data_IF_201904412825
#
_entry.id   IF_201904412825
#
_cell.length_a   1.000
_cell.length_b   1.000
_cell.length_c   1.000
_cell.angle_alpha   90.00
_cell.angle_beta   90.00
_cell.angle_gamma   90.00
#
_symmetry.space_group_name_H-M   'P 1'
#
loop_
_entity.id
_entity.type
_entity.pdbx_description
1 polymer ?
#
# COMPACT_ATOMS: atom_id res chain seq x y z
N UNK A 1 -12.34 -16.78 -29.48
CA UNK A 1 -12.47 -18.33 -29.06
C UNK A 1 -12.80 -17.80 -27.27
N UNK A 2 -13.12 -17.56 -26.36
CA UNK A 2 -12.64 -16.68 -24.97
C UNK A 2 -12.49 -18.80 -24.58
N UNK A 3 -11.19 -18.92 -24.14
CA UNK A 3 -11.03 -20.01 -22.89
C UNK A 3 -11.78 -19.76 -21.58
N UNK A 4 -12.51 -20.44 -21.06
CA UNK A 4 -13.25 -19.91 -19.66
C UNK A 4 -11.88 -20.89 -19.41
N UNK A 5 -11.50 -19.93 -17.89
CA UNK A 5 -10.49 -20.67 -17.31
C UNK A 5 -11.32 -22.05 -16.64
N UNK A 6 -10.49 -22.93 -16.02
CA UNK A 6 -10.79 -23.81 -15.10
C UNK A 6 -11.61 -23.22 -13.92
N UNK A 7 -12.82 -23.28 -13.35
CA UNK A 7 -13.25 -22.81 -11.81
C UNK A 7 -12.57 -23.61 -11.09
N UNK A 8 -11.86 -22.83 -10.30
CA UNK A 8 -11.50 -23.39 -9.14
C UNK A 8 -12.18 -23.89 -8.27
N UNK A 9 -12.18 -25.03 -7.67
CA UNK A 9 -13.38 -24.96 -6.12
C UNK A 9 -13.56 -24.42 -5.08
N UNK A 10 -14.39 -24.02 -4.56
CA UNK A 10 -14.54 -23.22 -3.80
C UNK A 10 -13.67 -23.45 -2.74
N UNK A 11 -12.99 -25.29 -1.64
CA UNK A 11 -11.75 -25.71 -1.19
C UNK A 11 -10.65 -24.66 -1.26
N UNK A 12 -10.08 -25.07 -3.02
CA UNK A 12 -9.09 -24.50 -3.14
C UNK A 12 -8.66 -23.05 -3.32
N UNK A 13 -9.70 -22.45 -3.31
CA UNK A 13 -9.59 -20.69 -4.09
C UNK A 13 -9.71 -20.19 -2.36
N UNK A 14 -10.65 -20.98 -0.83
CA UNK A 14 -10.64 -20.86 0.52
C UNK A 14 -9.06 -20.92 0.60
N UNK A 15 -8.63 -22.06 0.48
CA UNK A 15 -7.24 -22.40 1.21
C UNK A 15 -5.94 -21.36 0.31
N UNK A 16 -5.83 -21.20 -1.04
CA UNK A 16 -5.28 -20.17 -1.44
C UNK A 16 -5.06 -18.70 -0.60
N UNK A 17 -6.17 -18.39 -0.23
CA UNK A 17 -6.48 -17.77 0.64
C UNK A 17 -5.91 -17.20 1.39
N UNK A 18 -6.31 -18.32 2.42
CA UNK A 18 -5.36 -18.91 4.01
C UNK A 18 -4.14 -18.52 3.60
N UNK A 19 -3.36 -19.13 2.63
CA UNK A 19 -1.83 -19.35 2.60
C UNK A 19 -1.47 -17.93 2.18
N UNK A 20 -1.87 -16.77 1.33
CA UNK A 20 -2.16 -15.49 0.93
C UNK A 20 -2.08 -14.83 2.19
N UNK A 21 -3.09 -14.90 3.41
CA UNK A 21 -3.35 -13.71 4.45
C UNK A 21 -2.23 -14.37 4.79
N UNK A 22 -1.91 -15.82 5.10
CA UNK A 22 -0.37 -16.04 6.20
C UNK A 22 0.55 -15.38 5.92
N UNK A 23 1.27 -15.83 4.80
CA UNK A 23 2.76 -15.44 4.17
C UNK A 23 2.24 -13.42 4.41
N UNK A 24 1.38 -12.68 3.77
CA UNK A 24 0.79 -11.19 4.36
C UNK A 24 1.08 -11.17 5.56
N UNK A 25 0.64 -11.76 6.37
CA UNK A 25 0.82 -11.37 7.86
C UNK A 25 2.00 -11.48 8.89
N UNK A 26 2.70 -12.15 7.89
CA UNK A 26 4.37 -12.61 8.35
C UNK A 26 5.05 -11.54 7.83
N UNK A 27 4.86 -11.03 6.75
CA UNK A 27 5.49 -10.06 6.12
C UNK A 27 5.24 -8.77 6.14
N UNK A 28 4.13 -8.44 7.15
CA UNK A 28 2.67 -6.99 7.36
C UNK A 28 3.98 -6.01 8.20
N UNK A 29 4.70 -6.52 9.29
CA UNK A 29 6.00 -5.51 10.08
C UNK A 29 6.70 -4.85 9.64
N UNK A 30 7.41 -6.07 8.26
CA UNK A 30 8.62 -5.66 7.33
C UNK A 30 7.97 -4.62 6.25
N UNK A 31 6.62 -4.44 5.84
CA UNK A 31 6.33 -3.95 4.43
C UNK A 31 6.17 -2.66 5.25
N UNK A 32 5.52 -2.37 6.74
CA UNK A 32 5.18 -1.08 7.40
C UNK A 32 6.12 -0.83 7.65
N UNK A 33 7.45 -1.62 8.48
CA UNK A 33 8.71 -0.78 8.76
C UNK A 33 9.58 -0.12 7.12
N UNK A 34 9.39 -1.04 5.92
CA UNK A 34 9.87 -0.29 5.20
C UNK A 34 9.08 1.05 4.62
N UNK A 35 7.90 0.41 4.27
CA UNK A 35 7.53 2.50 4.06
C UNK A 35 7.08 3.69 5.12
N UNK A 36 7.26 3.31 6.42
CA UNK A 36 7.95 4.21 7.19
C UNK A 36 9.33 4.59 7.48
N UNK A 37 9.75 4.15 7.02
CA UNK A 37 11.56 4.51 6.59
C UNK A 37 11.47 5.22 5.50
N UNK A 38 10.92 4.72 4.57
CA UNK A 38 10.96 5.73 3.13
C UNK A 38 10.16 7.01 3.87
N UNK A 39 9.11 7.24 4.41
CA UNK A 39 8.43 8.11 5.01
C UNK A 39 9.20 8.93 5.64
N UNK A 40 9.72 8.40 7.02
CA UNK A 40 10.92 9.16 7.44
C UNK A 40 11.92 9.67 6.89
N UNK A 41 13.15 8.84 6.20
CA UNK A 41 14.13 8.73 5.44
C UNK A 41 13.78 9.78 3.97
N UNK A 42 12.99 9.93 3.29
CA UNK A 42 13.06 10.16 1.78
C UNK A 42 12.40 11.66 1.86
N UNK A 43 11.47 12.03 2.66
CA UNK A 43 10.42 13.01 3.05
C UNK A 43 11.15 14.28 3.54
N UNK A 44 12.00 14.02 4.70
CA UNK A 44 12.78 14.86 5.25
C UNK A 44 14.12 15.15 4.52
N UNK A 45 14.80 14.53 4.00
CA UNK A 45 16.18 14.33 2.61
C UNK A 45 15.41 15.31 1.86
N UNK A 46 14.54 14.96 1.16
CA UNK A 46 13.71 16.16 0.22
C UNK A 46 13.51 17.33 0.68
N UNK A 47 12.86 17.46 1.78
CA UNK A 47 12.70 18.42 2.29
C UNK A 47 13.86 19.48 2.74
N UNK A 48 15.22 18.94 3.14
CA UNK A 48 15.99 19.32 3.07
C UNK A 48 17.03 19.77 1.98
N UNK A 49 17.20 18.83 1.54
CA UNK A 49 17.65 18.99 -0.05
C UNK A 49 17.05 20.32 -0.65
N UNK A 50 15.85 20.62 -0.62
CA UNK A 50 15.08 21.60 -1.37
C UNK A 50 15.07 23.14 -0.82
N UNK A 51 15.06 23.54 0.68
CA UNK A 51 15.64 23.90 1.39
C UNK A 51 17.26 24.55 1.04
N UNK A 52 18.13 23.77 1.17
CA UNK A 52 19.32 23.99 0.89
C UNK A 52 19.11 24.45 -0.85
N UNK A 53 18.74 24.59 -1.68
CA UNK A 53 19.01 24.71 -2.71
C UNK A 53 17.67 25.86 -3.26
N UNK A 54 16.78 26.46 -2.02
CA UNK A 54 16.98 27.92 -2.71
C UNK A 54 17.47 28.90 -1.77
N UNK A 55 18.33 28.54 -0.59
CA UNK A 55 19.54 29.21 -0.16
C UNK A 55 20.71 29.68 -0.87
N UNK A 56 20.72 28.94 -1.43
CA UNK A 56 22.22 28.73 -2.82
C UNK A 56 21.71 29.67 -3.81
N UNK A 57 20.16 29.61 -4.00
CA UNK A 57 19.51 30.33 -5.15
C UNK A 57 19.48 32.27 -4.29
N UNK A 58 18.98 32.28 -3.30
CA UNK A 58 18.79 33.48 -2.34
C UNK A 58 20.17 33.96 -2.83
N UNK A 59 21.32 33.61 -2.13
CA UNK A 59 22.68 33.95 -1.96
C UNK A 59 23.67 35.06 -3.37
N UNK A 60 22.21 34.05 -4.30
CA UNK A 60 22.81 34.57 -5.86
C UNK A 60 21.76 35.89 -6.22
N UNK A 61 21.50 36.73 -5.18
CA UNK A 61 21.21 37.90 -5.66
C UNK A 61 19.42 37.99 -6.15
N UNK A 62 18.61 37.36 -5.90
CA UNK A 62 17.33 36.93 -6.62
C UNK A 62 16.21 38.14 -6.69
N UNK A 63 16.50 39.47 -6.15
CA UNK A 63 16.27 40.41 -6.46
C UNK A 63 16.31 41.43 -7.71
N UNK A 64 17.27 41.32 -8.55
CA UNK A 64 17.90 41.72 -10.03
C UNK A 64 16.88 41.29 -11.09
N UNK A 65 16.13 42.12 -11.90
CA UNK A 65 15.42 41.60 -12.96
C UNK A 65 16.61 40.58 -13.80
N UNK A 66 17.31 40.53 -13.87
CA UNK A 66 18.11 40.18 -14.84
C UNK A 66 18.14 38.50 -14.46
N UNK A 67 17.47 38.07 -13.12
CA UNK A 67 17.08 37.01 -12.60
C UNK A 67 15.45 36.42 -12.59
N UNK A 68 14.94 37.07 -13.08
CA UNK A 68 13.59 36.70 -13.75
C UNK A 68 13.56 35.00 -13.69
N UNK A 69 14.64 34.78 -14.94
CA UNK A 69 14.50 33.37 -15.47
C UNK A 69 14.78 32.76 -14.67
N UNK A 70 15.69 32.65 -13.36
CA UNK A 70 15.98 31.66 -12.36
C UNK A 70 14.73 31.35 -11.30
N UNK A 71 13.88 32.92 -11.04
CA UNK A 71 12.67 32.76 -10.29
C UNK A 71 11.74 31.73 -11.08
N UNK A 72 11.52 32.10 -12.37
CA UNK A 72 10.69 31.34 -13.09
C UNK A 72 10.92 29.77 -12.97
N UNK A 73 12.08 29.28 -13.06
CA UNK A 73 12.65 28.01 -13.09
C UNK A 73 12.50 27.60 -11.80
N UNK A 74 12.49 28.20 -10.56
CA UNK A 74 12.61 28.03 -9.70
C UNK A 74 10.83 27.94 -8.97
N UNK A 75 9.62 28.14 -9.31
CA UNK A 75 8.39 28.27 -9.22
C UNK A 75 8.15 27.30 -9.65
N UNK A 76 8.69 26.68 -11.44
CA UNK A 76 7.89 25.58 -12.19
C UNK A 76 8.81 24.25 -11.43
N UNK A 77 10.03 24.63 -11.12
CA UNK A 77 10.82 23.16 -10.15
C UNK A 77 10.21 22.63 -8.91
N UNK A 78 10.18 24.17 -8.23
CA UNK A 78 8.81 23.28 -7.10
C UNK A 78 7.67 23.09 -6.93
N UNK A 79 6.86 23.69 -8.10
CA UNK A 79 5.97 23.19 -7.99
C UNK A 79 5.82 21.59 -8.97
N UNK A 80 7.03 21.15 -9.52
CA UNK A 80 6.56 20.34 -10.33
C UNK A 80 7.61 18.55 -8.91
N UNK A 81 8.68 19.44 -7.78
CA UNK A 81 8.69 18.86 -6.71
C UNK A 81 7.32 18.74 -6.11
N UNK A 82 6.59 19.19 -5.86
CA UNK A 82 5.66 19.41 -4.86
C UNK A 82 4.30 18.36 -5.30
N UNK A 83 4.05 18.24 -6.99
CA UNK A 83 3.62 16.98 -7.35
C UNK A 83 4.10 16.27 -7.11
N UNK A 84 5.57 15.82 -7.37
CA UNK A 84 6.11 14.51 -7.17
C UNK A 84 6.13 13.92 -5.34
N UNK A 85 6.15 15.12 -4.40
CA UNK A 85 6.27 14.79 -3.23
C UNK A 85 4.89 14.12 -3.16
N UNK A 86 4.14 14.93 -3.24
CA UNK A 86 2.93 14.89 -2.93
C UNK A 86 2.37 13.12 -3.60
N UNK A 87 2.67 12.68 -4.93
CA UNK A 87 2.20 11.43 -5.26
C UNK A 87 2.89 10.54 -4.64
N UNK A 88 4.01 10.48 -4.46
CA UNK A 88 5.11 9.82 -3.32
C UNK A 88 4.31 9.56 -1.99
N UNK A 89 3.74 10.69 -1.22
CA UNK A 89 2.51 10.40 -0.11
C UNK A 89 1.56 9.47 -0.30
N UNK A 90 1.06 10.19 -1.32
CA UNK A 90 -0.23 9.00 -1.84
C UNK A 90 0.06 7.60 -1.61
N UNK A 91 0.99 7.41 -2.29
CA UNK A 91 1.55 5.90 -2.79
C UNK A 91 1.93 5.36 -0.85
N UNK A 92 2.41 5.96 -0.42
CA UNK A 92 3.30 5.73 1.22
C UNK A 92 2.16 5.33 1.87
N UNK A 93 1.31 6.55 1.71
CA UNK A 93 -0.06 6.63 2.61
C UNK A 93 -0.72 5.41 2.38
N UNK A 94 -1.47 5.43 0.83
CA UNK A 94 -1.86 3.83 0.45
C UNK A 94 -1.35 2.06 0.73
N UNK A 95 -0.05 2.38 0.59
CA UNK A 95 0.43 1.17 1.24
C UNK A 95 0.27 0.70 2.35
N UNK A 96 1.06 1.78 3.59
CA UNK A 96 0.66 1.42 4.93
C UNK A 96 -0.96 1.35 5.44
N UNK A 97 -1.87 1.77 4.70
CA UNK A 97 -3.41 1.71 4.71
C UNK A 97 -3.46 0.05 4.58
N UNK A 98 -2.84 -0.25 3.00
CA UNK A 98 -3.39 -1.99 2.87
C UNK A 98 -2.59 -2.76 3.68
N UNK A 99 -1.44 -2.56 4.03
CA UNK A 99 -0.63 -2.84 5.83
C UNK A 99 -1.11 -3.20 6.31
N UNK A 100 -2.04 -2.12 6.94
CA UNK A 100 -2.90 -2.13 8.53
C UNK A 100 -4.17 -2.76 7.78
N UNK A 101 -4.82 -2.16 6.64
CA UNK A 101 -6.22 -2.99 6.96
C UNK A 101 -6.31 -3.90 5.95
N UNK A 102 -5.41 -4.24 5.37
CA UNK A 102 -5.24 -5.61 4.37
C UNK A 102 -5.94 -6.88 4.85
N UNK A 103 -6.79 -7.25 3.48
CA UNK A 103 -7.41 -9.17 3.84
C UNK A 103 -8.20 -9.01 4.88
N UNK A 104 -8.77 -7.45 5.40
CA UNK A 104 -9.63 -7.92 6.67
C UNK A 104 -11.46 -8.39 5.79
N UNK A 105 -11.42 -7.71 4.67
CA UNK A 105 -12.90 -8.91 3.84
C UNK A 105 -12.34 -9.73 3.48
N UNK A 106 -11.14 -10.90 3.18
CA UNK A 106 -10.96 -11.56 2.91
C UNK A 106 -11.11 -12.75 4.22
N UNK A 107 -10.45 -12.15 5.54
CA UNK A 107 -10.68 -13.04 6.46
C UNK A 107 -11.97 -13.04 6.92
N UNK A 108 -13.21 -12.13 6.77
CA UNK A 108 -14.58 -11.76 7.02
C UNK A 108 -15.29 -13.95 5.64
N UNK A 109 -14.32 -13.58 4.97
CA UNK A 109 -15.12 -14.43 3.70
C UNK A 109 -14.51 -16.29 3.89
N UNK A 110 -13.15 -16.04 4.64
CA UNK A 110 -12.81 -17.16 4.97
C UNK A 110 -13.65 -17.77 6.29
N UNK A 111 -13.83 -16.26 7.36
CA UNK A 111 -14.84 -17.17 8.58
C UNK A 111 -16.06 -17.31 8.44
N UNK A 112 -16.74 -17.03 7.32
CA UNK A 112 -17.60 -17.19 6.72
C UNK A 112 -17.97 -18.87 6.11
N UNK A 113 -17.11 -18.66 5.30
CA UNK A 113 -16.90 -20.37 4.76
C UNK A 113 -16.86 -21.36 5.76
N UNK A 114 -15.76 -20.93 6.93
CA UNK A 114 -15.61 -22.22 7.96
C UNK A 114 -17.13 -22.51 8.51
N UNK A 115 -17.99 -21.15 8.80
CA UNK A 115 -18.70 -21.45 9.83
C UNK A 115 -20.39 -22.21 9.27
N UNK A 116 -20.38 -22.11 7.51
CA UNK A 116 -21.12 -22.87 7.05
C UNK A 116 -20.65 -24.40 6.51
N UNK A 117 -19.68 -24.05 6.27
CA UNK A 117 -19.22 -25.87 6.27
C UNK A 117 -18.82 -26.76 7.64
N UNK A 118 -18.33 -26.14 8.27
CA UNK A 118 -18.78 -26.10 9.81
C UNK A 118 -19.85 -26.92 10.38
N UNK A 119 -21.57 -26.60 10.07
CA UNK A 119 -22.24 -27.03 10.21
C UNK A 119 -23.00 -28.01 9.92
N UNK A 120 -22.16 -28.37 8.34
CA UNK A 120 -22.21 -29.48 7.54
C UNK A 120 -21.63 -31.07 8.30
N UNK A 121 -20.38 -30.47 8.30
CA UNK A 121 -19.74 -31.49 9.50
C UNK A 121 -20.39 -32.24 10.48
N UNK A 122 -20.98 -31.15 11.41
CA UNK A 122 -21.60 -31.87 12.62
C UNK A 122 -23.00 -32.22 11.90
N UNK A 123 -23.50 -31.85 11.05
CA UNK A 123 -25.04 -33.09 10.78
C UNK A 123 -24.59 -34.53 10.65
N UNK A 124 -23.66 -34.57 9.40
CA UNK A 124 -23.07 -35.77 8.85
C UNK A 124 -22.24 -36.71 9.91
N UNK A 125 -22.13 -36.13 11.18
CA UNK A 125 -21.26 -36.52 12.54
C UNK A 125 -22.64 -37.28 13.13
N UNK A 126 -23.30 -36.47 13.05
CA UNK A 126 -25.00 -37.15 13.84
C UNK A 126 -25.87 -38.04 13.26
N UNK A 127 -25.86 -37.57 11.76
CA UNK A 127 -26.86 -38.80 11.12
C UNK A 127 -25.94 -39.96 11.23
N UNK A 128 -24.80 -40.31 11.27
CA UNK A 128 -24.06 -41.47 11.42
C UNK A 128 -24.29 -42.40 12.67
N UNK A 129 -24.45 -41.75 13.94
CA UNK A 129 -24.75 -42.44 15.19
C UNK A 129 -26.32 -42.96 15.48
N UNK A 130 -27.00 -42.61 14.56
CA UNK A 130 -28.37 -43.49 14.72
C UNK A 130 -28.83 -44.27 13.55
N UNK A 131 -27.45 -44.85 12.89
CA UNK A 131 -27.98 -46.42 12.38
C UNK A 131 -27.10 -47.62 12.82
#
# INVERSE_FOLDING_TARGET
MFRRSPKLSDDEFVERLRRGIGSFDRFRPWIILFWLGLAIGIAPALLWAWNGAMKIAALGNLGQPANAGVIGFGLIAGVGMGIAIGNFADRVVGQLLQAVWGYRTERLLVRYYDLAHGQERFEDGRAGEFE
#
